data_IF_568911762955
#
_entry.id   IF_568911762955
#
_cell.length_a   1.000
_cell.length_b   1.000
_cell.length_c   1.000
_cell.angle_alpha   90.00
_cell.angle_beta   90.00
_cell.angle_gamma   90.00
#
_symmetry.space_group_name_H-M   'P 1'
#
loop_
_entity.id
_entity.type
_entity.pdbx_description
1 polymer ?
#
# COMPACT_ATOMS: atom_id res chain seq x y z
N UNK A 1 48.02 -2.37 -1.92
CA UNK A 1 48.29 -1.58 -3.34
C UNK A 1 48.34 -2.58 -4.47
N UNK A 2 48.01 -1.96 -5.76
CA UNK A 2 46.99 -1.06 -6.43
C UNK A 2 46.71 -0.90 -7.44
N UNK A 3 45.77 -0.92 -8.34
CA UNK A 3 44.66 -1.10 -9.25
C UNK A 3 45.82 -0.15 -10.76
N UNK A 4 45.13 -0.87 -11.75
CA UNK A 4 45.06 0.06 -13.05
C UNK A 4 44.45 -0.88 -14.23
N UNK A 5 42.99 -0.55 -14.53
CA UNK A 5 42.64 -0.58 -15.68
C UNK A 5 42.60 -2.02 -16.37
N UNK A 6 41.30 -2.14 -17.02
CA UNK A 6 41.05 -3.08 -18.09
C UNK A 6 39.60 -2.30 -18.47
N UNK A 7 39.68 -1.00 -18.96
CA UNK A 7 38.39 -0.51 -19.39
C UNK A 7 37.95 -1.57 -20.78
N UNK A 8 36.87 -2.66 -20.43
CA UNK A 8 36.17 -2.91 -22.10
C UNK A 8 34.74 -2.31 -21.96
N UNK A 9 34.73 -1.37 -21.99
CA UNK A 9 33.95 -0.52 -22.73
C UNK A 9 32.79 -1.15 -23.71
N UNK A 10 31.93 -2.69 -23.15
CA UNK A 10 31.18 -2.60 -24.55
C UNK A 10 30.06 -1.49 -25.02
N UNK A 11 30.91 -1.00 -26.00
CA UNK A 11 29.53 -0.23 -26.77
C UNK A 11 28.14 -1.15 -27.33
N UNK A 12 27.38 -0.41 -26.48
CA UNK A 12 25.91 -0.79 -26.13
C UNK A 12 25.38 -0.93 -27.78
N UNK A 13 26.08 -1.04 -28.61
CA UNK A 13 25.83 -1.39 -30.49
C UNK A 13 23.63 -1.84 -30.14
N UNK A 14 22.94 -0.97 -30.37
CA UNK A 14 21.29 -0.82 -30.44
C UNK A 14 20.73 -1.84 -31.58
N UNK A 15 21.26 -2.96 -31.39
CA UNK A 15 20.51 -4.42 -31.71
C UNK A 15 19.61 -4.88 -31.19
N UNK A 16 18.48 -4.61 -30.15
CA UNK A 16 17.79 -5.52 -29.72
C UNK A 16 16.11 -4.76 -29.81
N UNK A 17 15.96 -4.14 -31.74
CA UNK A 17 14.74 -4.10 -31.73
C UNK A 17 14.80 -5.06 -33.40
N UNK A 18 14.74 -6.01 -33.08
CA UNK A 18 14.15 -7.67 -33.94
C UNK A 18 14.43 -8.98 -33.21
N UNK A 19 13.11 -8.90 -32.12
CA UNK A 19 12.35 -9.73 -32.11
C UNK A 19 11.00 -9.55 -33.13
N UNK A 20 10.57 -10.20 -33.56
CA UNK A 20 9.51 -10.13 -34.49
C UNK A 20 8.17 -10.26 -33.33
N UNK A 21 6.53 -9.82 -33.83
CA UNK A 21 5.54 -10.47 -33.50
C UNK A 21 4.96 -9.61 -32.28
N UNK A 22 4.67 -8.55 -32.41
CA UNK A 22 3.89 -7.64 -31.43
C UNK A 22 3.31 -6.70 -32.41
N UNK A 23 2.00 -6.74 -32.78
CA UNK A 23 1.31 -6.45 -33.51
C UNK A 23 1.19 -4.46 -33.28
N UNK A 24 2.31 -4.08 -34.31
CA UNK A 24 2.63 -2.45 -34.48
C UNK A 24 1.73 -2.32 -36.10
N UNK A 25 0.70 -1.56 -35.69
CA UNK A 25 -0.17 -0.89 -36.82
C UNK A 25 0.90 -0.23 -37.73
N UNK A 26 0.87 -0.39 -38.61
CA UNK A 26 1.91 -0.06 -40.00
C UNK A 26 1.79 1.36 -40.05
N UNK A 27 3.16 2.17 -39.60
CA UNK A 27 2.66 3.30 -39.37
C UNK A 27 2.20 4.37 -41.09
N UNK A 28 2.15 3.30 -42.15
CA UNK A 28 1.48 4.12 -43.24
C UNK A 28 0.29 3.40 -43.43
N UNK A 29 0.07 3.38 -42.48
CA UNK A 29 -2.10 2.73 -42.67
C UNK A 29 -2.71 3.40 -41.37
N UNK A 30 -1.82 4.45 -40.99
CA UNK A 30 -2.70 5.45 -39.85
C UNK A 30 -3.51 6.42 -40.57
N UNK A 31 -5.40 6.77 -40.18
CA UNK A 31 -6.16 7.31 -41.02
C UNK A 31 -5.62 8.76 -40.40
N UNK A 32 -5.65 9.98 -40.43
CA UNK A 32 -5.27 11.68 -39.97
C UNK A 32 -5.81 11.39 -38.44
N UNK A 33 -7.01 10.67 -38.58
CA UNK A 33 -7.63 10.90 -37.28
C UNK A 33 -6.61 10.39 -36.39
N UNK A 34 -6.17 9.06 -36.11
CA UNK A 34 -5.42 8.12 -35.76
C UNK A 34 -3.97 9.14 -35.23
N UNK A 35 -3.33 9.60 -36.18
CA UNK A 35 -2.30 10.38 -35.96
C UNK A 35 -2.28 11.50 -35.03
N UNK A 36 -3.19 12.31 -35.08
CA UNK A 36 -3.93 13.27 -34.88
C UNK A 36 -4.42 12.91 -32.89
N UNK A 37 -4.56 11.73 -32.94
CA UNK A 37 -5.15 11.30 -31.49
C UNK A 37 -4.09 10.62 -30.90
N UNK A 38 -2.88 10.49 -31.26
CA UNK A 38 -1.09 9.63 -30.41
C UNK A 38 -0.52 10.95 -30.41
N UNK A 39 -0.76 12.50 -31.23
CA UNK A 39 -0.11 13.38 -31.14
C UNK A 39 -0.75 14.13 -29.75
N UNK A 40 -1.85 14.17 -29.43
CA UNK A 40 -2.40 14.84 -28.64
C UNK A 40 -2.20 13.86 -26.91
N UNK A 41 -1.96 12.45 -27.21
CA UNK A 41 -1.93 11.43 -25.74
C UNK A 41 -0.37 12.12 -25.71
N UNK A 42 0.49 12.40 -26.46
CA UNK A 42 2.44 12.69 -26.57
C UNK A 42 1.86 13.96 -26.05
N UNK A 43 1.29 14.85 -26.39
CA UNK A 43 1.14 16.47 -25.63
C UNK A 43 0.93 16.49 -24.19
N UNK A 44 0.03 15.35 -23.88
CA UNK A 44 -0.42 15.39 -22.78
C UNK A 44 0.32 14.98 -22.03
N UNK A 45 0.92 13.72 -22.41
CA UNK A 45 2.31 12.79 -21.76
C UNK A 45 3.42 14.16 -20.78
N UNK A 46 3.41 14.61 -22.04
CA UNK A 46 4.52 15.52 -21.58
C UNK A 46 4.69 16.68 -20.93
N UNK A 47 3.50 17.48 -20.37
CA UNK A 47 2.45 18.16 -19.63
C UNK A 47 2.80 17.63 -18.39
N UNK A 48 2.11 16.10 -18.46
CA UNK A 48 2.00 15.31 -17.16
C UNK A 48 3.43 15.19 -16.83
N UNK A 49 4.47 14.75 -17.34
CA UNK A 49 5.77 14.90 -16.86
C UNK A 49 6.39 16.40 -16.45
N UNK A 50 6.17 17.25 -17.02
CA UNK A 50 6.61 18.34 -16.52
C UNK A 50 6.24 19.20 -15.05
N UNK A 51 4.61 19.21 -15.13
CA UNK A 51 3.91 19.00 -13.73
C UNK A 51 4.88 17.92 -12.32
N UNK A 52 5.07 16.95 -13.14
CA UNK A 52 5.38 16.00 -11.79
C UNK A 52 6.91 16.78 -11.54
N UNK A 53 7.95 16.57 -12.43
CA UNK A 53 9.23 17.01 -12.09
C UNK A 53 9.10 18.84 -11.75
N UNK A 54 8.01 19.65 -11.90
CA UNK A 54 8.19 20.84 -11.30
C UNK A 54 7.65 20.23 -9.42
N UNK A 55 6.40 19.54 -9.00
CA UNK A 55 5.98 19.29 -7.76
C UNK A 55 7.26 18.52 -7.03
N UNK A 56 8.36 17.73 -7.80
CA UNK A 56 9.47 17.17 -7.05
C UNK A 56 10.33 17.79 -6.90
N UNK A 57 10.34 18.84 -7.42
CA UNK A 57 12.06 19.83 -7.08
C UNK A 57 11.47 21.22 -6.08
N UNK A 58 10.07 21.19 -5.82
CA UNK A 58 9.29 21.89 -4.81
C UNK A 58 9.29 20.73 -3.92
N UNK A 59 9.31 19.62 -4.19
CA UNK A 59 9.10 18.88 -2.91
C UNK A 59 10.67 18.70 -2.28
N UNK A 60 11.66 18.23 -3.26
CA UNK A 60 12.89 18.58 -2.86
C UNK A 60 13.49 19.89 -2.21
N UNK A 61 13.20 21.12 -2.82
CA UNK A 61 13.22 22.35 -2.12
C UNK A 61 12.98 22.31 -0.70
N UNK A 62 11.45 21.94 -0.28
CA UNK A 62 11.46 22.00 1.15
C UNK A 62 11.72 20.86 2.12
N UNK A 63 12.11 20.05 1.95
CA UNK A 63 12.84 18.97 2.55
C UNK A 63 14.18 20.06 2.76
N UNK A 64 15.03 20.40 1.77
CA UNK A 64 16.35 21.27 2.07
C UNK A 64 15.98 22.03 3.48
N UNK A 65 14.76 23.09 2.98
CA UNK A 65 14.52 23.99 4.23
C UNK A 65 13.91 23.65 5.43
N UNK A 66 13.41 22.08 5.60
CA UNK A 66 13.48 21.58 6.76
C UNK A 66 14.79 21.12 7.65
N UNK A 67 15.39 20.44 6.49
CA UNK A 67 16.75 20.01 7.17
C UNK A 67 17.33 21.06 7.79
N UNK A 68 18.05 22.05 6.78
CA UNK A 68 18.51 23.17 7.43
C UNK A 68 18.11 23.74 9.00
N UNK A 69 16.58 23.95 8.69
CA UNK A 69 15.78 24.83 9.91
C UNK A 69 15.91 23.43 11.37
N UNK A 70 16.26 22.12 11.36
CA UNK A 70 16.70 21.20 12.18
C UNK A 70 18.21 20.94 12.79
N UNK A 71 18.76 21.00 11.61
CA UNK A 71 20.32 21.60 11.83
C UNK A 71 20.57 23.00 13.29
N UNK A 72 19.96 23.88 12.28
CA UNK A 72 20.11 25.49 12.93
C UNK A 72 19.16 24.71 14.43
N UNK A 73 18.24 24.25 14.78
CA UNK A 73 17.11 23.95 15.80
C UNK A 73 18.02 23.13 16.66
N UNK A 74 18.50 22.03 16.34
CA UNK A 74 19.53 20.76 17.05
C UNK A 74 21.16 21.75 17.44
N UNK A 75 21.60 22.92 16.70
CA UNK A 75 22.88 23.60 16.96
C UNK A 75 22.38 24.39 18.35
N UNK A 76 20.95 25.10 18.18
CA UNK A 76 20.79 26.15 19.08
C UNK A 76 20.35 25.26 20.73
N UNK A 77 19.70 24.08 20.63
CA UNK A 77 19.28 23.15 21.42
C UNK A 77 20.97 22.59 22.49
N UNK A 78 21.68 22.72 21.34
CA UNK A 78 23.11 22.38 22.13
C UNK A 78 23.20 23.64 22.58
N UNK A 79 23.60 24.55 22.11
CA UNK A 79 24.00 26.16 23.01
C UNK A 79 23.19 26.33 24.04
N UNK A 80 21.95 26.27 23.93
CA UNK A 80 21.50 26.60 25.13
C UNK A 80 20.24 25.91 26.00
N UNK A 81 20.78 24.96 26.78
CA UNK A 81 19.94 23.68 26.69
C UNK A 81 18.59 24.12 28.24
N UNK A 82 19.44 25.02 29.05
CA UNK A 82 18.45 25.80 30.19
C UNK A 82 17.29 26.39 29.87
N UNK A 83 17.68 27.23 28.50
CA UNK A 83 16.47 27.85 27.89
C UNK A 83 15.34 26.86 27.09
N UNK A 84 15.92 26.37 26.20
CA UNK A 84 14.82 25.29 26.21
C UNK A 84 14.00 24.10 26.90
N UNK A 85 14.40 23.90 28.37
CA UNK A 85 13.87 23.24 28.89
C UNK A 85 12.47 24.16 29.56
N UNK A 86 12.93 25.31 29.72
CA UNK A 86 11.95 26.79 30.15
C UNK A 86 11.02 26.86 29.38
N UNK A 87 11.00 27.32 27.92
CA UNK A 87 9.90 27.34 26.90
C UNK A 87 9.51 25.97 26.67
N UNK A 88 10.32 24.79 26.61
CA UNK A 88 9.64 23.12 26.63
C UNK A 88 8.50 23.08 27.68
N UNK A 89 8.50 23.52 29.03
CA UNK A 89 7.28 23.76 29.66
C UNK A 89 6.09 24.92 29.54
N UNK A 90 6.89 25.87 29.43
CA UNK A 90 5.84 26.91 28.89
C UNK A 90 5.18 26.76 27.96
N UNK A 91 5.80 26.19 26.65
CA UNK A 91 4.78 25.80 25.68
C UNK A 91 3.62 24.72 25.96
N UNK A 92 4.33 23.61 26.42
CA UNK A 92 3.43 22.48 27.25
C UNK A 92 1.99 22.76 27.91
N UNK A 93 2.06 24.06 28.49
CA UNK A 93 1.30 24.74 29.26
C UNK A 93 0.17 25.37 28.57
N UNK A 94 0.81 26.10 27.60
CA UNK A 94 -0.05 26.86 26.40
C UNK A 94 -0.99 26.07 25.62
N UNK A 95 -0.19 24.76 25.33
CA UNK A 95 -0.92 23.66 24.71
C UNK A 95 -1.99 22.97 25.03
N UNK A 96 -1.62 22.75 26.60
CA UNK A 96 -2.83 21.95 27.18
C UNK A 96 -3.96 23.04 27.10
N UNK A 97 -3.85 24.76 27.87
CA UNK A 97 -4.90 25.63 27.74
C UNK A 97 -5.55 25.79 26.81
N UNK A 98 -5.09 25.46 25.41
CA UNK A 98 -5.30 25.42 24.38
C UNK A 98 -6.27 24.67 23.69
N UNK A 99 -5.86 23.34 23.93
CA UNK A 99 -6.90 22.01 23.57
C UNK A 99 -8.01 22.10 24.64
N UNK A 100 -8.09 22.61 25.96
CA UNK A 100 -8.91 22.16 27.10
C UNK A 100 -9.95 23.45 26.32
N UNK A 101 -9.40 24.68 25.70
CA UNK A 101 -10.25 26.04 25.79
C UNK A 101 -10.98 25.74 24.15
N UNK A 102 -10.08 25.03 23.41
CA UNK A 102 -10.98 24.36 21.85
C UNK A 102 -11.96 23.61 22.06
N UNK A 103 -11.88 22.74 22.91
CA UNK A 103 -12.46 21.50 23.16
C UNK A 103 -14.39 22.02 23.78
N UNK A 104 -14.32 22.99 24.81
CA UNK A 104 -15.05 23.26 25.53
C UNK A 104 -15.76 24.76 24.43
N UNK A 105 -14.71 25.66 23.45
CA UNK A 105 -15.50 25.77 22.51
C UNK A 105 -16.33 25.02 21.37
N UNK A 106 -15.78 24.13 20.80
CA UNK A 106 -16.03 23.23 20.00
C UNK A 106 -17.41 22.36 20.55
N UNK A 107 -17.94 21.51 22.07
CA UNK A 107 -18.34 21.51 22.80
C UNK A 107 -20.07 22.47 22.49
N UNK A 108 -19.45 23.74 23.13
CA UNK A 108 -20.41 24.56 23.56
C UNK A 108 -21.31 25.07 22.01
N UNK A 109 -20.55 25.00 20.72
CA UNK A 109 -20.65 25.48 19.51
C UNK A 109 -21.51 24.11 18.97
N UNK A 110 -21.24 22.67 19.05
CA UNK A 110 -21.89 21.68 19.03
C UNK A 110 -23.43 21.49 19.76
N UNK A 111 -23.38 22.09 20.92
CA UNK A 111 -25.14 22.08 21.46
C UNK A 111 -25.78 23.34 21.21
N UNK A 112 -25.01 24.13 20.42
CA UNK A 112 -26.16 25.44 19.54
C UNK A 112 -26.26 25.29 18.67
N UNK A 113 -25.36 24.48 17.72
CA UNK A 113 -25.79 24.54 16.19
C UNK A 113 -26.45 23.09 15.65
N UNK A 114 -27.44 22.34 16.67
CA UNK A 114 -28.36 21.58 16.61
C UNK A 114 -29.63 22.15 17.08
N UNK A 115 -30.00 23.17 16.65
CA UNK A 115 -31.07 24.32 16.67
C UNK A 115 -31.25 25.22 15.26
N UNK A 116 -30.77 24.57 14.06
CA UNK A 116 -30.51 24.99 12.57
C UNK A 116 -31.65 23.31 11.74
N UNK A 117 -32.56 23.72 11.40
CA UNK A 117 -33.37 22.84 10.78
C UNK A 117 -32.36 22.32 9.27
N UNK A 118 -31.90 21.80 9.65
CA UNK A 118 -30.97 20.69 8.21
C UNK A 118 -32.09 19.59 7.90
N UNK A 119 -32.79 20.04 6.74
CA UNK A 119 -33.44 19.14 6.05
C UNK A 119 -33.08 18.17 6.61
N UNK A 120 -33.67 16.85 7.48
CA UNK A 120 -33.14 15.13 7.36
C UNK A 120 -33.17 14.97 6.07
N UNK A 121 -32.29 14.52 5.37
CA UNK A 121 -32.24 13.45 3.77
C UNK A 121 -32.60 12.34 4.40
N UNK A 122 -34.47 12.39 4.10
CA UNK A 122 -35.03 11.10 4.29
C UNK A 122 -34.88 9.68 3.40
N UNK A 123 -33.53 10.04 2.51
CA UNK A 123 -33.68 9.29 1.56
C UNK A 123 -32.25 8.01 1.09
N UNK A 124 -31.41 8.15 2.34
CA UNK A 124 -30.27 7.46 2.67
C UNK A 124 -30.62 6.32 3.20
N UNK A 125 -30.23 5.16 2.01
CA UNK A 125 -30.81 3.43 2.52
C UNK A 125 -29.35 2.92 3.46
N UNK A 126 -30.57 2.76 4.20
CA UNK A 126 -29.22 2.42 5.58
C UNK A 126 -28.52 0.86 5.19
N UNK A 127 -29.70 0.28 4.67
CA UNK A 127 -29.04 -1.16 3.97
C UNK A 127 -28.35 -1.25 2.55
N UNK A 128 -28.03 0.31 2.04
CA UNK A 128 -27.54 0.00 0.59
C UNK A 128 -26.29 0.70 1.30
N UNK A 129 -25.04 -0.04 0.54
CA UNK A 129 -23.37 0.13 1.20
C UNK A 129 -23.17 1.30 0.31
N UNK A 130 -23.54 1.55 -1.30
CA UNK A 130 -23.31 2.58 -1.41
C UNK A 130 -24.22 3.91 -1.16
N UNK A 131 -25.37 3.75 -0.71
CA UNK A 131 -26.01 5.35 -0.61
C UNK A 131 -25.77 5.27 0.98
N UNK A 132 -25.11 5.00 1.22
CA UNK A 132 -24.50 5.33 2.96
C UNK A 132 -22.91 5.69 2.78
N UNK A 133 -22.60 5.30 1.75
CA UNK A 133 -20.78 5.78 1.12
C UNK A 133 -21.27 7.08 0.55
N UNK A 134 -21.85 7.28 -0.61
CA UNK A 134 -21.92 8.44 -1.47
C UNK A 134 -22.95 9.68 -0.05
N UNK A 135 -23.26 9.04 1.11
CA UNK A 135 -24.30 9.94 1.57
C UNK A 135 -25.58 10.37 0.83
N UNK A 136 -25.90 9.55 -0.25
CA UNK A 136 -26.51 9.67 -1.54
C UNK A 136 -28.19 9.21 -1.48
N UNK A 137 -29.27 9.91 -2.24
CA UNK A 137 -29.94 9.13 -2.09
C UNK A 137 -30.39 7.90 -2.99
N UNK A 138 -30.88 6.83 -2.89
CA UNK A 138 -30.77 5.49 -4.02
C UNK A 138 -31.51 5.92 -5.51
N UNK A 139 -30.81 5.77 -6.69
CA UNK A 139 -30.95 6.13 -7.92
C UNK A 139 -30.45 7.67 -8.11
N UNK A 140 -30.00 8.20 -7.22
CA UNK A 140 -29.55 9.65 -7.47
C UNK A 140 -28.45 9.39 -8.64
N UNK A 141 -27.80 11.01 -9.44
CA UNK A 141 -26.91 10.38 -10.22
C UNK A 141 -25.62 9.90 -9.58
N UNK A 142 -25.09 10.61 -8.38
CA UNK A 142 -23.98 10.35 -7.47
C UNK A 142 -23.94 8.73 -7.19
N UNK A 143 -25.56 8.45 -6.96
CA UNK A 143 -25.56 7.04 -6.40
C UNK A 143 -24.89 6.07 -7.71
N UNK A 144 -25.69 6.44 -8.98
CA UNK A 144 -25.46 5.21 -9.99
C UNK A 144 -24.02 5.67 -10.42
N UNK A 145 -23.67 7.00 -10.58
CA UNK A 145 -21.92 7.28 -10.84
C UNK A 145 -21.08 6.15 -10.19
N UNK A 146 -21.41 6.18 -8.89
CA UNK A 146 -20.33 5.43 -7.81
C UNK A 146 -20.63 3.63 -7.90
N UNK A 147 -22.29 3.50 -8.29
CA UNK A 147 -22.78 2.10 -8.34
C UNK A 147 -21.31 1.63 -9.90
N UNK A 148 -21.49 1.98 -10.50
CA UNK A 148 -20.73 1.83 -12.13
C UNK A 148 -19.10 1.67 -11.17
N UNK A 149 -18.68 2.62 -11.33
CA UNK A 149 -17.35 2.62 -9.82
C UNK A 149 -17.25 1.41 -9.05
N UNK A 150 -18.42 0.74 -8.22
CA UNK A 150 -18.01 -0.35 -7.40
C UNK A 150 -18.48 -1.66 -8.40
N UNK A 151 -19.19 -1.74 -9.41
CA UNK A 151 -19.61 -2.67 -10.55
C UNK A 151 -18.35 -2.84 -10.85
N UNK A 152 -17.47 -1.62 -11.48
CA UNK A 152 -16.36 -1.90 -12.30
C UNK A 152 -15.42 -2.40 -11.46
N UNK A 153 -14.84 -2.02 -10.09
CA UNK A 153 -14.27 -2.81 -9.25
C UNK A 153 -14.57 -3.98 -8.84
N UNK A 154 -15.75 -4.60 -8.86
CA UNK A 154 -16.27 -5.95 -8.48
C UNK A 154 -15.84 -7.16 -9.62
N UNK A 155 -16.25 -6.50 -10.45
CA UNK A 155 -15.64 -7.27 -11.80
C UNK A 155 -13.93 -7.62 -12.19
N UNK A 156 -13.14 -6.33 -11.97
CA UNK A 156 -11.81 -6.69 -11.92
C UNK A 156 -11.26 -7.32 -10.21
N UNK A 157 -11.89 -7.35 -9.24
CA UNK A 157 -11.56 -8.00 -8.19
C UNK A 157 -11.59 -9.47 -8.37
N UNK A 158 -12.89 -9.74 -9.28
CA UNK A 158 -13.50 -11.24 -9.81
C UNK A 158 -12.27 -11.35 -11.23
N UNK A 159 -12.01 -10.48 -11.31
CA UNK A 159 -10.59 -11.02 -13.04
C UNK A 159 -9.93 -11.74 -12.29
N UNK A 160 -9.27 -10.59 -10.91
CA UNK A 160 -7.85 -11.10 -10.29
C UNK A 160 -7.64 -12.65 -10.14
N UNK A 161 -9.33 -12.88 -8.62
CA UNK A 161 -9.11 -14.28 -8.89
C UNK A 161 -8.92 -15.36 -9.43
N UNK A 162 -10.35 -14.89 -10.38
CA UNK A 162 -10.28 -16.23 -11.34
C UNK A 162 -9.17 -16.22 -12.60
N UNK A 163 -8.38 -15.49 -12.63
CA UNK A 163 -7.21 -15.28 -13.70
C UNK A 163 -5.85 -15.80 -12.70
N UNK A 164 -6.11 -16.13 -11.64
CA UNK A 164 -4.67 -16.21 -10.84
C UNK A 164 -4.37 -17.66 -10.65
N UNK A 165 -2.93 -17.65 -11.39
CA UNK A 165 -2.32 -19.46 -11.10
C UNK A 165 -1.20 -19.06 -10.24
N UNK A 166 -1.49 -19.96 -9.62
CA UNK A 166 0.06 -20.12 -8.55
C UNK A 166 1.14 -20.66 -9.29
N UNK A 167 1.28 -20.98 -10.44
CA UNK A 167 2.72 -21.62 -10.87
C UNK A 167 3.51 -20.51 -11.68
N UNK A 168 2.59 -19.83 -12.06
CA UNK A 168 3.10 -18.74 -13.04
C UNK A 168 3.40 -17.50 -12.34
N UNK A 169 2.62 -16.99 -11.38
CA UNK A 169 2.26 -15.90 -10.99
C UNK A 169 4.00 -15.17 -10.41
N UNK A 170 3.47 -14.01 -10.49
CA UNK A 170 4.64 -13.44 -9.93
C UNK A 170 4.48 -12.57 -8.75
N UNK A 171 5.40 -12.04 -7.75
CA UNK A 171 5.50 -11.91 -6.13
C UNK A 171 4.31 -10.61 -6.33
N UNK A 172 4.26 -9.67 -7.77
CA UNK A 172 3.65 -8.95 -7.47
C UNK A 172 2.27 -9.27 -7.67
N UNK A 173 1.93 -9.99 -8.56
CA UNK A 173 0.25 -10.65 -8.72
C UNK A 173 -0.12 -10.91 -7.56
N UNK A 174 1.09 -12.36 -7.00
CA UNK A 174 0.82 -13.06 -5.55
C UNK A 174 0.26 -11.93 -5.01
N UNK A 175 1.00 -10.57 -4.36
CA UNK A 175 0.31 -9.94 -3.41
C UNK A 175 -0.68 -9.22 -4.14
N UNK A 176 -0.90 -9.17 -4.75
CA UNK A 176 -2.47 -8.68 -5.93
C UNK A 176 -3.88 -9.68 -5.59
N UNK A 177 -3.43 -10.92 -5.81
CA UNK A 177 -4.48 -11.63 -5.43
C UNK A 177 -4.53 -11.48 -3.71
N UNK A 178 -3.71 -12.00 -2.82
CA UNK A 178 -3.68 -11.68 -1.44
C UNK A 178 -4.66 -10.33 -1.22
N UNK A 179 -4.50 -9.50 -1.46
CA UNK A 179 -4.77 -8.34 -0.96
C UNK A 179 -6.35 -8.33 -1.88
N UNK A 180 -6.88 -8.48 -2.43
CA UNK A 180 -7.87 -8.54 -3.53
C UNK A 180 -8.90 -9.70 -2.55
N UNK A 181 -8.72 -11.02 -1.88
CA UNK A 181 -9.03 -11.80 -1.34
C UNK A 181 -9.10 -11.39 0.06
N UNK A 182 -8.03 -10.93 0.70
CA UNK A 182 -7.91 -10.82 2.23
C UNK A 182 -8.37 -9.01 2.23
N UNK A 183 -7.74 -8.13 1.31
CA UNK A 183 -8.44 -6.89 1.55
C UNK A 183 -7.13 -5.90 2.80
N UNK A 184 -7.56 -4.99 2.86
CA UNK A 184 -7.42 -4.17 4.17
C UNK A 184 -8.53 -4.19 5.35
N UNK A 185 -8.00 -4.30 6.64
CA UNK A 185 -9.18 -3.93 7.88
C UNK A 185 -9.78 -5.59 8.24
N UNK A 186 -9.16 -6.86 8.06
CA UNK A 186 -9.51 -7.73 8.71
C UNK A 186 -8.85 -7.88 9.72
N UNK A 187 -7.63 -6.93 10.32
CA UNK A 187 -7.23 -7.15 12.07
C UNK A 187 -7.96 -5.78 12.92
N UNK A 188 -9.18 -5.27 12.10
CA UNK A 188 -9.31 -3.89 13.56
C UNK A 188 -9.79 -3.88 14.24
N UNK A 189 -10.97 -5.05 14.28
CA UNK A 189 -11.81 -5.52 15.30
C UNK A 189 -11.18 -6.62 15.91
N UNK A 190 -10.06 -7.00 15.23
CA UNK A 190 -9.03 -8.10 16.50
C UNK A 190 -8.34 -7.30 17.45
N UNK A 191 -8.32 -6.16 17.84
CA UNK A 191 -7.02 -5.62 18.06
C UNK A 191 -7.83 -5.14 19.51
N UNK A 192 -7.90 -5.59 20.75
CA UNK A 192 -8.09 -4.74 22.04
C UNK A 192 -7.50 -3.62 22.37
N UNK A 193 -8.53 -3.11 23.21
CA UNK A 193 -8.21 -1.36 23.85
C UNK A 193 -6.66 -1.00 24.21
N UNK A 194 -6.40 -2.43 24.95
CA UNK A 194 -4.75 -2.31 24.89
C UNK A 194 -3.87 -2.26 23.90
N UNK A 195 -4.57 -2.63 22.33
CA UNK A 195 -3.34 -2.77 21.12
C UNK A 195 -3.29 -4.23 21.26
N UNK A 196 -3.28 -5.24 22.01
CA UNK A 196 -2.92 -6.48 21.51
C UNK A 196 -3.92 -6.95 20.72
N UNK A 197 -2.96 -7.84 20.07
CA UNK A 197 -4.05 -8.85 18.54
C UNK A 197 -4.25 -9.98 19.35
N UNK A 198 -6.12 -10.09 19.00
CA UNK A 198 -6.56 -11.61 19.87
C UNK A 198 -6.18 -12.11 18.35
N UNK A 199 -5.26 -13.37 18.34
CA UNK A 199 -5.29 -13.88 17.04
C UNK A 199 -5.82 -14.95 16.78
N UNK A 200 -7.04 -15.55 17.98
CA UNK A 200 -8.42 -16.26 17.33
C UNK A 200 -9.18 -15.49 16.10
N UNK A 201 -9.44 -14.46 16.73
CA UNK A 201 -10.12 -13.32 16.16
C UNK A 201 -9.86 -13.12 14.88
N UNK A 202 -8.76 -12.65 14.70
CA UNK A 202 -7.85 -12.27 13.53
C UNK A 202 -8.31 -13.70 12.72
N UNK A 203 -7.91 -14.91 12.75
CA UNK A 203 -8.34 -16.19 12.29
C UNK A 203 -9.65 -16.23 11.60
N UNK A 204 -10.61 -15.66 12.57
CA UNK A 204 -12.27 -16.33 12.29
C UNK A 204 -12.07 -15.05 10.90
N UNK A 205 -11.86 -13.40 11.36
CA UNK A 205 -11.52 -12.50 10.04
C UNK A 205 -11.69 -13.32 8.79
N UNK A 206 -9.85 -13.44 8.78
CA UNK A 206 -9.29 -14.12 7.60
C UNK A 206 -10.13 -14.86 6.80
N UNK A 207 -10.55 -16.04 8.22
CA UNK A 207 -11.13 -17.28 7.01
C UNK A 207 -12.65 -17.26 6.63
N UNK A 208 -13.46 -16.33 7.13
CA UNK A 208 -14.50 -15.18 6.79
C UNK A 208 -14.44 -14.48 4.88
N UNK A 209 -13.14 -13.87 5.27
CA UNK A 209 -12.48 -13.68 4.17
C UNK A 209 -12.72 -14.15 2.44
N UNK A 210 -11.65 -15.49 3.12
CA UNK A 210 -11.72 -16.57 2.12
C UNK A 210 -12.93 -17.61 1.62
N UNK A 211 -13.62 -17.47 2.58
CA UNK A 211 -15.25 -18.02 2.55
C UNK A 211 -15.90 -17.30 1.43
N UNK A 212 -16.22 -15.87 1.94
CA UNK A 212 -16.65 -14.52 0.95
C UNK A 212 -16.38 -14.63 -0.68
N UNK A 213 -14.64 -14.73 -0.72
CA UNK A 213 -14.00 -14.76 -1.85
C UNK A 213 -14.47 -15.99 -2.99
N UNK A 214 -15.07 -16.92 -2.14
CA UNK A 214 -15.22 -18.04 -2.50
C UNK A 214 -14.09 -19.45 -3.29
N UNK A 215 -13.09 -19.35 -2.98
CA UNK A 215 -11.72 -19.69 -3.27
C UNK A 215 -11.20 -21.31 -3.71
N UNK A 216 -11.74 -21.74 -4.58
CA UNK A 216 -11.94 -23.27 -4.98
C UNK A 216 -10.75 -24.32 -5.08
N UNK A 217 -9.49 -23.42 -5.47
CA UNK A 217 -8.81 -23.76 -6.31
C UNK A 217 -7.86 -24.44 -4.93
N UNK A 218 -7.02 -25.55 -4.36
CA UNK A 218 -6.26 -25.66 -3.41
C UNK A 218 -4.83 -25.37 -3.64
N UNK A 219 -4.39 -25.02 -4.62
CA UNK A 219 -2.76 -23.99 -4.63
C UNK A 219 -3.21 -22.91 -3.91
N UNK A 220 -4.38 -21.75 -4.43
CA UNK A 220 -4.69 -20.90 -3.80
C UNK A 220 -5.33 -20.89 -2.70
N UNK A 221 -5.71 -21.76 -1.91
CA UNK A 221 -6.00 -21.69 -0.37
C UNK A 221 -4.27 -22.27 0.02
N UNK A 222 -3.94 -22.81 -0.38
CA UNK A 222 -2.44 -23.17 0.36
C UNK A 222 -1.62 -22.47 0.33
N UNK A 223 -1.52 -20.96 -0.25
CA UNK A 223 -0.85 -20.01 -0.34
C UNK A 223 -1.33 -18.97 0.48
N UNK A 224 -2.93 -18.67 0.53
CA UNK A 224 -3.65 -18.05 1.88
C UNK A 224 -3.52 -18.58 3.33
N UNK A 225 -3.29 -19.64 3.06
CA UNK A 225 -3.02 -20.26 4.75
C UNK A 225 -1.47 -20.06 4.79
N UNK A 226 -0.71 -20.49 4.16
CA UNK A 226 0.92 -19.58 4.44
C UNK A 226 0.88 -17.96 4.65
N UNK A 227 0.11 -17.60 3.55
CA UNK A 227 -0.02 -15.60 4.18
C UNK A 227 -0.20 -15.55 5.43
N UNK A 228 -1.28 -16.35 5.82
CA UNK A 228 -2.34 -16.54 7.27
C UNK A 228 -0.96 -16.45 8.58
N UNK A 229 0.07 -17.06 8.35
CA UNK A 229 1.34 -16.83 8.95
C UNK A 229 1.42 -15.59 9.76
N UNK A 230 1.62 -14.98 8.83
CA UNK A 230 1.45 -13.34 8.71
C UNK A 230 1.03 -12.51 10.28
N UNK A 231 -0.30 -13.24 10.56
CA UNK A 231 -1.12 -12.79 11.77
C UNK A 231 0.01 -12.96 13.18
N UNK A 232 0.41 -14.08 12.97
CA UNK A 232 1.77 -14.39 14.56
C UNK A 232 2.60 -13.15 14.44
N UNK A 233 3.34 -12.61 13.48
CA UNK A 233 4.36 -11.92 13.38
C UNK A 233 3.49 -10.84 13.87
N UNK A 234 2.71 -10.19 13.61
CA UNK A 234 1.76 -9.25 13.62
C UNK A 234 0.96 -9.22 15.34
N UNK A 235 0.99 -10.35 15.76
CA UNK A 235 1.06 -10.38 17.06
C UNK A 235 2.52 -10.21 18.09
N UNK A 236 2.84 -10.06 17.67
CA UNK A 236 4.86 -10.71 18.04
C UNK A 236 5.26 -12.17 18.33
N UNK A 237 4.59 -12.84 17.68
CA UNK A 237 4.34 -14.45 17.94
C UNK A 237 5.55 -14.89 17.28
N UNK A 238 6.49 -14.39 17.14
CA UNK A 238 7.86 -14.80 15.99
C UNK A 238 8.11 -16.07 16.01
N UNK A 239 8.82 -16.49 17.46
CA UNK A 239 9.14 -18.27 17.72
C UNK A 239 7.82 -18.94 16.70
N UNK A 240 6.53 -18.49 16.98
CA UNK A 240 5.42 -19.78 16.66
C UNK A 240 5.59 -19.57 15.38
N UNK A 241 5.30 -18.32 14.30
CA UNK A 241 5.50 -18.32 13.22
C UNK A 241 6.71 -18.98 12.73
N UNK A 242 7.88 -19.00 13.00
CA UNK A 242 9.26 -19.77 12.73
C UNK A 242 8.73 -21.47 12.65
N UNK A 243 8.59 -21.65 13.43
CA UNK A 243 7.75 -23.20 13.90
C UNK A 243 6.86 -23.61 12.92
N UNK A 244 5.89 -23.10 12.36
CA UNK A 244 4.88 -22.79 11.58
C UNK A 244 5.64 -23.28 10.24
N UNK A 245 6.22 -22.07 9.84
CA UNK A 245 6.99 -22.03 8.60
C UNK A 245 7.92 -23.06 8.61
N UNK A 246 8.58 -24.19 9.51
CA UNK A 246 9.33 -25.06 9.19
C UNK A 246 8.80 -26.63 8.81
N UNK A 247 7.53 -26.17 8.79
CA UNK A 247 6.89 -27.57 7.87
C UNK A 247 6.63 -27.33 6.46
N UNK A 248 6.84 -26.29 5.86
CA UNK A 248 6.96 -25.84 4.46
C UNK A 248 8.39 -25.88 3.96
N UNK A 249 8.44 -26.40 2.42
CA UNK A 249 9.72 -26.57 2.13
C UNK A 249 9.99 -25.42 0.86
N UNK A 250 10.94 -24.24 1.15
CA UNK A 250 10.84 -23.46 -0.13
C UNK A 250 11.34 -23.66 -0.89
N UNK A 251 12.12 -24.79 -0.93
CA UNK A 251 12.45 -25.09 -2.28
C UNK A 251 11.80 -25.54 -3.55
N UNK A 252 10.60 -26.24 -2.96
CA UNK A 252 9.68 -26.41 -3.99
C UNK A 252 8.76 -25.62 -4.40
N UNK A 253 8.92 -24.38 -3.66
CA UNK A 253 7.96 -23.49 -4.02
C UNK A 253 7.71 -22.51 -4.88
N UNK A 254 6.92 -21.64 -5.95
CA UNK A 254 6.63 -21.25 -7.52
C UNK A 254 7.48 -19.70 -7.10
N UNK A 255 7.65 -18.83 -7.47
CA UNK A 255 8.22 -17.15 -7.15
C UNK A 255 7.57 -16.63 -6.35
N UNK A 256 6.65 -16.61 -6.40
CA UNK A 256 5.05 -16.17 -5.83
C UNK A 256 5.23 -16.26 -4.06
N UNK A 257 4.78 -17.64 -3.81
CA UNK A 257 4.70 -18.51 -3.10
C UNK A 257 6.03 -18.48 -1.84
N UNK A 258 6.61 -18.62 -2.82
CA UNK A 258 8.48 -18.16 -1.86
C UNK A 258 8.38 -17.00 -1.68
N UNK A 259 8.04 -15.73 -2.10
CA UNK A 259 8.64 -14.55 -2.12
C UNK A 259 7.92 -14.49 -0.35
N UNK A 260 6.21 -14.85 -0.30
CA UNK A 260 5.85 -14.89 0.74
C UNK A 260 5.98 -15.31 1.78
N UNK A 261 6.48 -16.96 1.37
CA UNK A 261 7.52 -17.70 2.87
C UNK A 261 8.73 -16.73 3.24
N UNK A 262 9.70 -16.18 2.63
CA UNK A 262 10.66 -15.59 2.54
C UNK A 262 10.66 -14.27 3.41
N UNK A 263 8.70 -13.34 3.27
CA UNK A 263 8.94 -12.12 3.72
C UNK A 263 8.07 -12.34 5.02
N UNK A 264 7.31 -13.11 5.01
CA UNK A 264 6.81 -13.73 6.59
C UNK A 264 8.23 -14.50 7.35
N UNK A 265 9.32 -14.69 6.91
CA UNK A 265 10.42 -15.40 7.43
C UNK A 265 11.13 -13.99 8.06
N UNK A 266 11.05 -13.33 6.79
CA UNK A 266 11.84 -11.79 7.03
C UNK A 266 12.02 -11.27 8.56
N UNK A 267 10.23 -11.13 8.22
CA UNK A 267 9.53 -10.28 9.27
C UNK A 267 10.18 -10.96 11.00
N UNK A 268 10.05 -12.19 11.32
CA UNK A 268 9.68 -12.94 12.36
C UNK A 268 11.29 -12.52 12.70
N UNK A 269 12.77 -13.38 12.11
CA UNK A 269 13.81 -13.26 12.05
C UNK A 269 14.01 -11.86 12.78
N UNK A 270 13.52 -10.46 11.48
CA UNK A 270 13.90 -9.04 12.58
C UNK A 270 13.05 -8.90 13.35
N UNK A 271 12.00 -8.82 13.60
CA UNK A 271 11.42 -9.40 14.89
C UNK A 271 12.17 -10.02 16.50
N UNK A 272 12.55 -10.94 16.50
CA UNK A 272 13.23 -11.57 16.92
C UNK A 272 15.21 -10.90 17.49
N UNK A 273 14.98 -9.65 16.39
CA UNK A 273 16.47 -9.22 16.53
C UNK A 273 17.81 -10.36 16.17
N UNK A 274 17.32 -11.42 15.12
CA UNK A 274 18.38 -11.93 14.28
C UNK A 274 18.61 -11.16 12.87
N UNK A 275 19.51 -10.28 13.02
CA UNK A 275 19.94 -9.59 12.31
C UNK A 275 20.70 -9.84 11.14
N UNK A 276 21.58 -11.03 11.38
CA UNK A 276 22.18 -12.13 10.29
C UNK A 276 21.08 -12.22 9.21
N UNK A 277 20.32 -13.53 10.16
CA UNK A 277 19.13 -14.06 9.13
C UNK A 277 18.22 -13.43 8.75
N UNK A 278 17.92 -12.49 9.10
CA UNK A 278 16.88 -11.25 8.36
C UNK A 278 18.03 -10.85 7.29
N UNK A 279 19.05 -10.54 7.21
CA UNK A 279 19.98 -9.86 5.84
C UNK A 279 20.15 -10.84 5.08
N UNK A 280 20.19 -12.37 5.48
CA UNK A 280 20.11 -13.81 4.67
C UNK A 280 19.05 -13.86 3.81
N UNK A 281 17.59 -13.43 4.38
CA UNK A 281 16.62 -13.78 3.96
C UNK A 281 16.26 -12.48 3.32
N UNK A 282 16.90 -11.33 3.73
CA UNK A 282 16.76 -10.08 2.41
C UNK A 282 16.92 -10.39 0.97
N UNK A 283 18.28 -10.72 1.42
CA UNK A 283 19.20 -10.97 -0.65
C UNK A 283 18.41 -12.30 -1.17
N UNK A 284 17.94 -13.10 -0.70
CA UNK A 284 17.00 -14.01 -1.20
C UNK A 284 16.03 -13.11 -2.05
N UNK A 285 15.01 -12.66 -0.73
CA UNK A 285 13.75 -11.73 -1.77
C UNK A 285 14.67 -11.07 -2.97
N UNK A 286 15.30 -10.38 -2.27
CA UNK A 286 16.43 -9.72 -3.93
C UNK A 286 16.39 -10.39 -5.04
N UNK A 287 16.21 -11.48 -4.77
CA UNK A 287 16.76 -12.65 -6.07
C UNK A 287 16.02 -13.21 -6.96
N UNK A 288 14.25 -13.45 -5.85
CA UNK A 288 13.36 -13.38 -6.40
C UNK A 288 12.79 -12.47 -7.79
N UNK A 289 12.45 -13.10 -8.61
CA UNK A 289 12.15 -11.92 -9.86
C UNK A 289 10.69 -11.24 -9.39
N UNK A 290 10.66 -10.14 -8.81
CA UNK A 290 9.12 -9.51 -8.45
C UNK A 290 7.72 -9.35 -9.32
N UNK A 291 8.33 -9.02 -10.87
CA UNK A 291 7.89 -9.14 -11.90
C UNK A 291 7.27 -7.31 -11.81
N UNK A 292 6.57 -6.93 -12.98
CA UNK A 292 6.40 -5.19 -13.48
C UNK A 292 4.68 -5.69 -13.11
N UNK A 293 4.14 -4.95 -12.62
CA UNK A 293 2.57 -3.76 -12.48
C UNK A 293 2.60 -2.38 -12.16
N UNK A 294 1.66 -1.78 -13.04
CA UNK A 294 1.27 -0.47 -13.11
C UNK A 294 0.62 -0.22 -12.04
N UNK A 295 0.65 0.27 -10.85
CA UNK A 295 0.24 1.13 -9.75
C UNK A 295 -1.00 1.94 -10.51
#
# INVERSE_FOLDING_TARGET
MDNSNNDQVFHSSNIANQTLAGSAADPFTLTDKEKKRQEKQAELNDKRMQRAAMRAAKKAERMAKFAALRQRLSHWRKSNPLIFILSSVGASILILAIIVGASWLIVSQITREKVTTRTANNNIDPTDYISVNCRCAKGSQAYNDLKEDYEMAAEREKRIIDNFDNKTATPFQTIEFINTVIGSGYLEDAYDSAGNLNTVKAFDNYNQRIQTANITNDDQKALLELYSLSIYNTAKQYNQTLEKLFNYIPENMFDGTKYIYYSISYDAYKGLGYTEKANSIAKILESIPYGSGSF
#
